data_IF_309401801693
#
_entry.id   IF_309401801693
#
_cell.length_a   1.000
_cell.length_b   1.000
_cell.length_c   1.000
_cell.angle_alpha   90.00
_cell.angle_beta   90.00
_cell.angle_gamma   90.00
#
_symmetry.space_group_name_H-M   'P 1'
#
loop_
_entity.id
_entity.type
_entity.pdbx_description
1 polymer ?
#
# COMPACT_ATOMS: atom_id res chain seq x y z
N UNK A 1 -36.03 10.30 2.27
CA UNK A 1 -35.23 11.45 1.51
C UNK A 1 -34.21 12.46 2.22
N UNK A 2 -33.45 11.62 3.33
CA UNK A 2 -32.46 12.53 4.01
C UNK A 2 -30.98 12.03 3.26
N UNK A 3 -30.78 10.76 3.97
CA UNK A 3 -29.47 9.63 3.41
C UNK A 3 -29.27 9.38 2.62
N UNK A 4 -29.94 9.05 2.04
CA UNK A 4 -30.14 8.29 0.50
C UNK A 4 -29.69 8.73 -0.46
N UNK A 5 -29.93 10.40 -0.63
CA UNK A 5 -29.62 11.57 -1.65
C UNK A 5 -28.70 11.93 -0.76
N UNK A 6 -28.35 12.18 -0.16
CA UNK A 6 -26.73 12.67 0.56
C UNK A 6 -25.73 11.88 0.08
N UNK A 7 -25.59 10.66 0.45
CA UNK A 7 -24.64 9.33 0.21
C UNK A 7 -24.56 9.31 -1.55
N UNK A 8 -25.92 9.52 -2.18
CA UNK A 8 -26.04 9.71 -3.50
C UNK A 8 -25.07 10.87 -3.83
N UNK A 9 -25.24 12.32 -4.11
CA UNK A 9 -25.04 13.66 -3.62
C UNK A 9 -23.31 13.55 -3.74
N UNK A 10 -22.36 12.85 -2.30
CA UNK A 10 -21.02 13.09 -1.61
C UNK A 10 -20.67 12.24 -2.96
N UNK A 11 -21.22 10.63 -3.28
CA UNK A 11 -20.54 9.78 -4.32
C UNK A 11 -20.49 10.62 -5.82
N UNK A 12 -21.43 11.19 -6.35
CA UNK A 12 -20.99 11.78 -6.98
C UNK A 12 -20.00 12.95 -7.52
N UNK A 13 -19.95 13.43 -6.56
CA UNK A 13 -18.44 14.81 -5.92
C UNK A 13 -17.42 14.10 -5.62
N UNK A 14 -17.21 12.87 -4.92
CA UNK A 14 -15.73 11.98 -4.80
C UNK A 14 -15.98 11.84 -6.84
N UNK A 15 -16.14 10.88 -7.34
CA UNK A 15 -16.33 10.58 -8.56
C UNK A 15 -15.73 11.73 -9.55
N UNK A 16 -16.65 12.88 -9.75
CA UNK A 16 -15.94 13.88 -10.47
C UNK A 16 -15.11 14.80 -9.67
N UNK A 17 -14.27 14.40 -9.15
CA UNK A 17 -13.32 15.27 -8.58
C UNK A 17 -12.12 14.01 -8.96
N UNK A 18 -12.15 12.79 -9.24
CA UNK A 18 -11.45 11.55 -9.38
C UNK A 18 -11.46 11.79 -11.18
N UNK A 19 -12.02 12.37 -11.56
CA UNK A 19 -12.09 12.08 -13.32
C UNK A 19 -11.66 13.50 -13.56
N UNK A 20 -11.67 14.30 -12.46
CA UNK A 20 -11.44 15.69 -12.60
C UNK A 20 -9.44 15.89 -12.44
N UNK A 21 -9.48 15.48 -11.77
CA UNK A 21 -8.07 14.75 -11.33
C UNK A 21 -7.32 13.85 -12.35
N UNK A 22 -7.97 13.33 -13.32
CA UNK A 22 -7.71 12.37 -14.26
C UNK A 22 -6.91 10.97 -13.86
N UNK A 23 -7.40 11.01 -12.83
CA UNK A 23 -7.31 9.19 -12.01
C UNK A 23 -8.28 8.38 -12.35
N UNK A 24 -9.04 8.42 -13.05
CA UNK A 24 -9.81 7.84 -13.48
C UNK A 24 -10.97 8.29 -14.75
N UNK A 25 -10.32 7.93 -15.92
CA UNK A 25 -10.54 7.49 -17.55
C UNK A 25 -11.38 6.32 -18.20
N UNK A 26 -11.91 5.49 -17.74
CA UNK A 26 -12.22 4.26 -17.95
C UNK A 26 -13.64 4.97 -17.38
N UNK A 27 -15.04 5.02 -18.42
CA UNK A 27 -15.78 5.19 -18.21
C UNK A 27 -16.99 4.22 -17.47
N UNK A 28 -16.26 2.48 -17.96
CA UNK A 28 -16.69 1.54 -16.86
C UNK A 28 -16.24 1.92 -15.18
N UNK A 29 -15.05 1.93 -14.89
CA UNK A 29 -14.86 2.25 -13.55
C UNK A 29 -15.50 3.47 -13.29
N UNK A 30 -15.37 4.73 -13.96
CA UNK A 30 -16.34 5.77 -13.13
C UNK A 30 -17.97 5.18 -13.36
N UNK A 31 -18.50 4.71 -13.94
CA UNK A 31 -19.63 3.74 -13.72
C UNK A 31 -19.69 3.19 -12.62
N UNK A 32 -18.59 2.14 -12.20
CA UNK A 32 -18.92 1.53 -10.94
C UNK A 32 -18.70 2.21 -9.72
N UNK A 33 -17.98 2.90 -10.16
CA UNK A 33 -17.64 4.31 -8.89
C UNK A 33 -19.21 4.71 -8.33
N UNK A 34 -19.66 4.98 -9.38
CA UNK A 34 -21.16 5.81 -9.01
C UNK A 34 -21.77 4.88 -8.97
N UNK A 35 -21.84 3.41 -8.97
CA UNK A 35 -23.15 2.72 -8.63
C UNK A 35 -22.74 1.76 -7.42
N UNK A 36 -21.66 1.71 -7.05
CA UNK A 36 -21.15 0.96 -6.08
C UNK A 36 -20.91 2.06 -4.50
N UNK A 37 -22.20 1.71 -3.42
CA UNK A 37 -22.07 2.51 -2.62
C UNK A 37 -21.01 1.91 -1.56
N UNK A 38 -20.10 3.06 -1.88
CA UNK A 38 -18.99 2.97 -0.70
C UNK A 38 -19.18 2.75 1.19
N UNK A 39 -20.15 3.17 0.96
CA UNK A 39 -20.56 3.62 2.65
C UNK A 39 -20.98 1.90 3.16
N UNK A 40 -21.76 1.05 2.27
CA UNK A 40 -21.85 -0.63 2.69
C UNK A 40 -21.10 -1.31 2.54
N UNK A 41 -19.87 -0.83 2.55
CA UNK A 41 -18.68 -1.33 2.58
C UNK A 41 -17.83 -1.06 3.33
N UNK A 42 -18.01 0.70 4.25
CA UNK A 42 -17.17 1.16 5.08
C UNK A 42 -18.40 1.40 6.15
N UNK A 43 -18.78 0.61 6.69
CA UNK A 43 -19.89 0.72 8.29
C UNK A 43 -19.00 1.21 9.03
N UNK A 44 -18.15 1.26 9.66
CA UNK A 44 -17.22 1.16 10.71
C UNK A 44 -15.65 1.55 10.06
N UNK A 45 -15.26 2.76 10.69
CA UNK A 45 -13.62 2.48 10.70
C UNK A 45 -13.13 4.11 11.86
N UNK A 46 -11.72 3.84 11.83
CA UNK A 46 -10.86 4.76 12.67
C UNK A 46 -10.37 5.71 12.39
N UNK A 47 -10.59 6.92 12.54
CA UNK A 47 -9.72 8.41 12.36
C UNK A 47 -8.73 8.45 13.55
N UNK A 48 -7.87 8.81 12.84
CA UNK A 48 -6.47 9.32 13.58
C UNK A 48 -6.64 10.38 14.35
N UNK A 49 -6.07 10.94 15.67
CA UNK A 49 -6.70 12.41 16.15
C UNK A 49 -5.72 12.55 17.18
N UNK A 50 -5.06 13.11 17.98
CA UNK A 50 -4.10 13.57 18.88
C UNK A 50 -4.23 12.52 20.34
N UNK A 51 -4.63 12.12 20.42
CA UNK A 51 -4.98 11.07 21.79
C UNK A 51 -5.38 9.54 20.89
N UNK A 52 -4.78 9.21 19.86
CA UNK A 52 -5.05 7.42 19.52
C UNK A 52 -6.02 7.50 18.09
N UNK A 53 -6.44 6.13 17.79
CA UNK A 53 -7.19 5.99 16.81
C UNK A 53 -8.62 6.11 17.25
N UNK A 54 -9.76 6.99 16.98
CA UNK A 54 -11.35 7.41 17.34
C UNK A 54 -12.28 6.50 16.38
N UNK A 55 -13.07 5.88 17.16
CA UNK A 55 -14.25 4.88 15.82
C UNK A 55 -15.33 5.69 15.69
N UNK A 56 -15.43 5.44 14.81
CA UNK A 56 -16.52 6.44 13.59
C UNK A 56 -17.02 5.39 12.98
N UNK A 57 -18.74 5.33 12.95
CA UNK A 57 -19.74 4.75 12.50
C UNK A 57 -21.29 5.45 12.21
N UNK A 58 -22.02 4.81 11.79
CA UNK A 58 -23.14 5.61 10.84
C UNK A 58 -23.89 6.65 12.00
N UNK A 59 -24.16 6.73 13.36
CA UNK A 59 -24.13 7.81 14.38
C UNK A 59 -23.28 8.96 14.11
N UNK A 60 -22.20 8.78 13.59
CA UNK A 60 -21.43 9.77 13.85
C UNK A 60 -22.06 10.72 12.75
N UNK A 61 -22.48 12.43 13.06
CA UNK A 61 -23.01 13.00 11.77
C UNK A 61 -22.18 13.30 10.62
N UNK A 62 -20.89 13.16 10.72
CA UNK A 62 -20.37 13.19 9.18
C UNK A 62 -19.64 12.22 8.51
N UNK A 63 -20.41 11.19 9.30
CA UNK A 63 -19.95 9.34 8.83
C UNK A 63 -20.12 9.30 6.99
N UNK A 64 -20.89 9.83 6.31
CA UNK A 64 -21.06 9.92 4.90
C UNK A 64 -20.60 10.48 4.29
N UNK A 65 -19.45 11.87 4.64
CA UNK A 65 -18.70 13.06 4.16
C UNK A 65 -17.74 12.47 4.75
N UNK A 66 -17.25 11.62 5.67
CA UNK A 66 -15.84 10.38 5.91
C UNK A 66 -15.74 9.88 5.20
N UNK A 67 -16.44 9.02 4.94
CA UNK A 67 -16.63 7.94 3.49
C UNK A 67 -16.33 8.16 2.43
N UNK A 68 -17.08 9.28 2.04
CA UNK A 68 -16.61 9.95 0.45
C UNK A 68 -15.86 10.68 0.32
N UNK A 69 -15.04 11.18 1.59
CA UNK A 69 -13.46 12.23 1.41
C UNK A 69 -12.45 11.32 0.44
N UNK A 70 -11.65 11.79 -0.36
CA UNK A 70 -10.55 11.41 -0.89
C UNK A 70 -9.22 10.84 0.39
N UNK A 71 -9.50 10.08 1.40
CA UNK A 71 -9.00 9.54 2.34
C UNK A 71 -8.67 7.83 2.73
N UNK A 72 -7.75 7.57 3.22
CA UNK A 72 -8.11 5.83 4.14
C UNK A 72 -9.19 5.68 4.85
N UNK A 73 -9.91 5.30 5.31
CA UNK A 73 -10.73 4.61 6.24
C UNK A 73 -9.82 3.61 6.80
N UNK A 74 -9.31 3.67 8.62
CA UNK A 74 -8.70 2.37 8.70
C UNK A 74 -9.64 1.74 9.39
N UNK A 75 -10.08 -0.05 9.26
CA UNK A 75 -10.95 -0.69 9.42
C UNK A 75 -10.82 -2.18 10.76
N UNK A 76 -9.35 -1.93 11.06
CA UNK A 76 -9.21 -3.02 12.03
C UNK A 76 -7.30 -2.46 12.52
N UNK A 77 -7.40 -2.39 13.70
CA UNK A 77 -5.95 -2.25 14.08
C UNK A 77 -5.60 -3.83 15.02
N UNK A 78 -4.25 -3.89 14.86
CA UNK A 78 -3.51 -5.23 15.40
C UNK A 78 -3.80 -5.98 15.00
N UNK A 79 -4.25 -6.94 13.83
CA UNK A 79 -5.13 -8.19 12.86
C UNK A 79 -6.98 -8.38 14.05
N UNK A 80 -7.06 -7.66 14.88
CA UNK A 80 -8.67 -7.92 15.62
C UNK A 80 -9.24 -6.84 15.92
N UNK A 81 -10.68 -7.30 16.01
CA UNK A 81 -12.04 -5.83 16.45
C UNK A 81 -11.49 -5.69 18.08
N UNK A 82 -10.74 -6.44 19.03
CA UNK A 82 -10.14 -6.28 20.46
C UNK A 82 -9.81 -4.74 20.49
N UNK A 83 -9.18 -4.07 19.15
CA UNK A 83 -8.98 -2.68 19.57
C UNK A 83 -10.34 -1.28 19.21
N UNK A 84 -11.27 -2.59 18.24
CA UNK A 84 -12.73 -1.28 18.11
C UNK A 84 -13.16 -1.43 19.59
N UNK A 85 -13.43 -2.86 20.48
CA UNK A 85 -14.39 -2.81 21.04
C UNK A 85 -13.61 -1.71 22.50
N UNK A 86 -12.71 -1.71 22.72
CA UNK A 86 -11.98 -0.92 23.01
C UNK A 86 -12.66 0.94 22.77
N UNK A 87 -12.05 1.03 21.69
CA UNK A 87 -12.17 2.26 21.56
C UNK A 87 -13.52 2.82 21.12
N UNK A 88 -14.98 2.15 21.13
CA UNK A 88 -16.39 1.68 21.31
C UNK A 88 -16.02 2.32 22.88
N UNK A 89 -15.69 1.74 23.98
CA UNK A 89 -15.84 1.84 24.95
C UNK A 89 -15.27 2.72 25.90
N UNK A 90 -14.10 3.43 25.60
CA UNK A 90 -12.78 3.90 26.32
C UNK A 90 -12.44 4.98 25.39
N UNK A 91 -13.10 5.31 24.14
CA UNK A 91 -12.67 6.72 23.50
C UNK A 91 -11.58 5.94 22.58
N UNK A 92 -10.47 7.22 22.12
CA UNK A 92 -9.54 7.12 21.44
C UNK A 92 -8.51 5.72 21.79
N UNK A 93 -7.98 4.84 20.91
CA UNK A 93 -6.76 3.56 21.27
C UNK A 93 -5.43 3.85 20.66
N UNK A 94 -4.82 3.12 21.19
CA UNK A 94 -3.60 3.13 20.53
C UNK A 94 -3.41 1.57 19.82
N UNK A 95 -3.21 1.83 18.57
CA UNK A 95 -2.82 0.30 17.75
C UNK A 95 -2.11 0.66 15.88
N UNK A 96 -1.68 -0.73 15.72
CA UNK A 96 -1.06 -0.70 14.20
C UNK A 96 -2.40 -0.75 13.33
N UNK A 97 -2.43 -0.15 12.26
CA UNK A 97 -3.33 -0.19 11.16
C UNK A 97 -3.02 -1.60 10.49
N UNK A 98 -4.32 -2.53 10.31
CA UNK A 98 -3.89 -3.86 9.65
C UNK A 98 -4.71 -4.16 8.32
N UNK A 99 -5.97 -3.56 8.69
CA UNK A 99 -6.97 -3.38 7.54
C UNK A 99 -7.46 -1.99 7.26
N UNK A 100 -7.80 -1.57 5.79
CA UNK A 100 -8.52 -0.61 5.62
C UNK A 100 -9.39 -0.43 4.56
N UNK A 101 -10.28 0.32 4.04
CA UNK A 101 -10.55 0.62 2.93
C UNK A 101 -10.04 1.77 2.30
N UNK A 102 -8.88 1.55 1.31
CA UNK A 102 -8.18 2.28 0.80
C UNK A 102 -8.42 3.60 0.17
N UNK A 103 -7.36 4.77 0.12
CA UNK A 103 -7.84 6.17 -0.50
C UNK A 103 -8.76 5.93 -1.87
N UNK A 104 -10.02 6.42 -2.26
CA UNK A 104 -10.27 6.51 -3.61
C UNK A 104 -9.88 6.88 -4.89
N UNK A 105 -8.52 7.67 -4.17
CA UNK A 105 -7.50 8.21 -5.97
C UNK A 105 -6.87 7.23 -5.99
N UNK A 106 -6.35 6.48 -5.04
CA UNK A 106 -4.46 4.93 -5.57
C UNK A 106 -5.76 3.98 -5.91
N UNK A 107 -7.20 3.94 -5.71
CA UNK A 107 -7.94 2.62 -6.11
C UNK A 107 -8.36 2.95 -7.88
N UNK A 108 -8.82 4.16 -8.01
CA UNK A 108 -8.93 4.58 -8.92
C UNK A 108 -7.49 3.85 -9.99
N UNK A 109 -6.50 4.77 -9.26
CA UNK A 109 -5.22 4.98 -10.45
C UNK A 109 -4.50 3.07 -10.90
N UNK A 110 -4.84 2.79 -9.73
CA UNK A 110 -4.56 0.59 -9.69
C UNK A 110 -5.55 0.16 -10.82
N UNK A 111 -7.10 0.92 -10.56
CA UNK A 111 -8.12 -0.18 -11.48
C UNK A 111 -7.39 0.65 -13.06
N UNK A 112 -7.06 1.81 -13.12
CA UNK A 112 -6.44 1.42 -14.12
C UNK A 112 -5.68 1.85 -14.85
N UNK A 113 -4.51 1.40 -14.23
CA UNK A 113 -3.20 0.74 -14.32
C UNK A 113 -3.06 -1.04 -14.55
N UNK A 114 -4.87 -1.48 -13.71
CA UNK A 114 -4.92 -2.91 -13.85
C UNK A 114 -5.08 -3.35 -15.80
N UNK A 115 -5.84 -2.10 -16.21
CA UNK A 115 -6.19 -2.54 -17.57
C UNK A 115 -7.48 -3.73 -17.79
N UNK A 116 -8.07 -3.89 -16.36
CA UNK A 116 -8.48 -4.69 -16.33
C UNK A 116 -9.19 -5.54 -17.18
N UNK A 117 -9.01 -6.73 -17.51
CA UNK A 117 -9.75 -8.02 -18.67
C UNK A 117 -9.52 -9.30 -18.20
N UNK A 118 -10.24 -10.07 -18.43
CA UNK A 118 -10.50 -11.48 -18.24
C UNK A 118 -10.70 -11.94 -16.62
N UNK A 119 -9.76 -12.63 -16.28
CA UNK A 119 -10.13 -13.29 -14.55
C UNK A 119 -8.73 -12.37 -14.27
N UNK A 120 -9.34 -11.87 -12.93
CA UNK A 120 -8.60 -11.01 -12.27
C UNK A 120 -8.75 -12.00 -10.48
N UNK A 121 -6.86 -12.01 -9.91
CA UNK A 121 -7.19 -12.17 -8.67
C UNK A 121 -6.42 -10.85 -8.00
N UNK A 122 -7.38 -10.50 -7.01
CA UNK A 122 -7.23 -9.40 -5.99
C UNK A 122 -6.63 -10.16 -4.42
N UNK A 123 -5.34 -9.79 -4.34
CA UNK A 123 -5.08 -10.07 -2.79
C UNK A 123 -5.12 -8.68 -1.93
N UNK A 124 -6.24 -8.92 -0.90
CA UNK A 124 -6.41 -8.26 0.10
C UNK A 124 -7.62 -7.88 -0.23
N UNK A 125 -8.53 -8.52 0.23
CA UNK A 125 -9.65 -8.22 0.16
C UNK A 125 -10.52 -6.97 0.72
N UNK A 126 -10.19 -7.05 2.29
CA UNK A 126 -10.08 -5.86 3.37
C UNK A 126 -11.44 -5.39 3.69
N UNK A 127 -12.08 -4.49 2.93
CA UNK A 127 -13.76 -4.01 2.89
C UNK A 127 -14.33 -4.68 2.17
N UNK A 128 -13.74 -5.38 1.23
CA UNK A 128 -15.03 -6.21 0.33
C UNK A 128 -15.13 -4.95 -1.44
N UNK A 129 -14.95 -3.42 -0.93
CA UNK A 129 -15.38 -2.14 -1.54
C UNK A 129 -14.52 -2.67 -3.36
N UNK A 130 -13.34 -2.34 -3.33
CA UNK A 130 -12.73 -2.88 -4.49
C UNK A 130 -12.83 -4.50 -5.19
N UNK A 131 -13.19 -5.14 -4.40
CA UNK A 131 -13.60 -6.71 -5.02
C UNK A 131 -14.98 -6.31 -5.55
N UNK A 132 -15.63 -5.69 -5.07
CA UNK A 132 -16.84 -4.80 -5.81
C UNK A 132 -16.90 -3.74 -7.16
N UNK A 133 -16.00 -3.53 -6.92
CA UNK A 133 -15.85 -2.45 -8.04
C UNK A 133 -15.34 -3.43 -9.44
N UNK A 134 -14.42 -4.31 -9.06
CA UNK A 134 -13.67 -5.02 -9.82
C UNK A 134 -15.10 -6.07 -10.27
N UNK A 135 -15.65 -6.97 -9.72
CA UNK A 135 -17.12 -7.49 -9.92
C UNK A 135 -18.11 -6.88 -11.03
N UNK A 136 -18.58 -5.30 -10.69
CA UNK A 136 -19.45 -4.63 -11.15
C UNK A 136 -18.87 -4.54 -12.57
N UNK A 137 -17.75 -4.40 -12.78
CA UNK A 137 -16.65 -4.00 -14.13
C UNK A 137 -17.11 -5.07 -15.17
N UNK A 138 -16.32 -6.36 -14.51
CA UNK A 138 -15.97 -7.81 -15.04
C UNK A 138 -16.82 -9.18 -15.16
N UNK A 139 -17.85 -8.90 -14.41
CA UNK A 139 -18.92 -9.71 -13.11
C UNK A 139 -17.98 -10.32 -12.43
N UNK A 140 -19.01 -11.30 -11.56
CA UNK A 140 -18.53 -11.91 -10.59
C UNK A 140 -17.77 -13.06 -10.98
N UNK A 141 -18.31 -13.79 -11.41
CA UNK A 141 -17.28 -15.42 -12.46
C UNK A 141 -15.76 -14.89 -12.52
N UNK A 142 -15.39 -13.48 -13.05
CA UNK A 142 -13.97 -13.23 -12.98
C UNK A 142 -12.94 -12.87 -12.33
N UNK A 143 -13.99 -12.77 -10.98
CA UNK A 143 -13.36 -12.00 -9.87
C UNK A 143 -13.06 -12.92 -8.84
N UNK A 144 -11.93 -12.82 -8.42
CA UNK A 144 -11.21 -13.82 -7.41
C UNK A 144 -10.90 -12.95 -6.39
N UNK A 145 -10.73 -13.02 -4.97
CA UNK A 145 -10.53 -11.95 -3.81
C UNK A 145 -10.18 -12.54 -2.28
N UNK A 146 -9.06 -12.48 -2.55
CA UNK A 146 -8.31 -13.55 -1.13
C UNK A 146 -7.87 -12.59 -0.27
N UNK A 147 -8.34 -12.82 1.24
CA UNK A 147 -7.90 -12.54 2.16
C UNK A 147 -7.49 -13.21 3.54
N UNK A 148 -6.10 -12.67 4.06
CA UNK A 148 -5.88 -14.32 5.29
C UNK A 148 -6.61 -13.89 6.53
N UNK A 149 -7.33 -12.94 6.70
CA UNK A 149 -8.55 -12.31 7.98
C UNK A 149 -9.24 -13.25 8.05
N UNK A 150 -9.68 -14.25 8.45
CA UNK A 150 -11.14 -14.59 8.71
C UNK A 150 -12.28 -13.70 8.72
N UNK A 151 -12.12 -12.91 10.02
CA UNK A 151 -13.46 -11.93 10.32
C UNK A 151 -13.47 -10.71 9.55
N UNK A 152 -12.28 -10.13 9.06
CA UNK A 152 -12.37 -9.36 7.50
C UNK A 152 -12.49 -9.49 6.53
N UNK A 153 -12.21 -11.30 5.93
CA UNK A 153 -13.01 -11.86 4.80
C UNK A 153 -14.54 -12.15 5.28
N UNK A 154 -15.22 -12.62 5.92
CA UNK A 154 -16.35 -12.41 6.64
C UNK A 154 -17.41 -11.74 6.68
N UNK A 155 -16.55 -10.21 6.79
CA UNK A 155 -17.55 -8.79 6.92
C UNK A 155 -17.82 -8.28 5.28
N UNK A 156 -16.37 -8.36 4.69
CA UNK A 156 -16.44 -8.24 2.98
C UNK A 156 -17.51 -9.20 1.97
N UNK A 157 -17.82 -10.51 2.55
CA UNK A 157 -18.44 -11.54 2.10
C UNK A 157 -20.29 -10.90 2.15
N UNK A 158 -20.34 -9.86 3.64
CA UNK A 158 -21.83 -10.25 3.29
C UNK A 158 -22.06 -8.58 3.12
N UNK A 159 -20.99 -7.73 2.79
CA UNK A 159 -21.20 -6.74 2.55
C UNK A 159 -21.83 -6.27 0.78
N UNK A 160 -20.47 -7.34 0.44
CA UNK A 160 -20.80 -7.64 -0.72
C UNK A 160 -21.83 -8.56 -1.32
N UNK A 161 -22.39 -9.23 -0.54
CA UNK A 161 -23.65 -10.16 -0.49
C UNK A 161 -24.78 -9.23 -0.67
N UNK A 162 -25.31 -8.03 0.33
CA UNK A 162 -25.73 -7.15 0.83
C UNK A 162 -25.90 -6.17 -0.79
N UNK A 163 -24.82 -5.94 -1.38
CA UNK A 163 -24.70 -5.07 -2.31
C UNK A 163 -25.20 -5.83 -4.01
N UNK A 164 -25.60 -7.17 -3.80
CA UNK A 164 -26.23 -7.93 -5.03
C UNK A 164 -24.87 -8.86 -5.65
N UNK A 165 -23.83 -8.44 -5.41
CA UNK A 165 -22.61 -9.01 -6.21
C UNK A 165 -22.25 -10.58 -5.21
N UNK A 166 -21.48 -11.04 -6.21
CA UNK A 166 -20.62 -12.45 -5.52
C UNK A 166 -19.75 -13.02 -6.45
N UNK A 167 -18.65 -12.06 -6.19
CA UNK A 167 -17.01 -12.88 -6.79
C UNK A 167 -16.63 -13.88 -6.05
N UNK A 168 -16.03 -14.44 -6.44
CA UNK A 168 -14.96 -15.55 -5.45
C UNK A 168 -14.49 -15.25 -4.33
N UNK A 169 -14.75 -15.42 -3.33
CA UNK A 169 -13.62 -14.56 -1.92
C UNK A 169 -13.43 -15.54 -0.95
N UNK A 170 -12.37 -15.62 -0.60
CA UNK A 170 -11.86 -17.16 -0.19
C UNK A 170 -10.86 -15.95 1.07
N UNK A 171 -10.72 -17.46 2.04
CA UNK A 171 -10.08 -17.04 3.48
C UNK A 171 -8.65 -17.55 2.96
N UNK A 172 -7.10 -17.11 2.82
CA UNK A 172 -6.25 -17.96 2.41
C UNK A 172 -4.92 -16.69 2.43
N UNK A 173 -3.84 -17.08 2.39
CA UNK A 173 -2.36 -16.47 2.23
C UNK A 173 -2.26 -15.80 0.89
N UNK A 174 -2.46 -14.85 0.75
CA UNK A 174 -1.85 -14.05 -0.41
C UNK A 174 -0.75 -13.92 -1.08
N UNK A 175 0.23 -14.52 -0.09
CA UNK A 175 1.42 -14.96 -0.96
C UNK A 175 1.78 -15.94 -1.61
N UNK A 176 0.23 -17.10 -1.41
CA UNK A 176 0.51 -18.12 -2.21
C UNK A 176 -0.46 -18.02 -3.50
N UNK A 177 -1.09 -17.03 -3.68
CA UNK A 177 -2.20 -16.73 -4.61
C UNK A 177 -3.40 -17.73 -4.46
N UNK A 178 -4.13 -17.92 -5.25
CA UNK A 178 -4.88 -18.81 -5.77
C UNK A 178 -4.89 -19.67 -6.66
N UNK A 179 -4.05 -21.08 -6.86
CA UNK A 179 -3.78 -21.63 -7.91
C UNK A 179 -5.37 -22.43 -8.28
N UNK A 180 -5.84 -22.47 -7.90
CA UNK A 180 -7.51 -23.57 -8.30
C UNK A 180 -8.24 -22.62 -9.37
N UNK A 181 -7.99 -21.51 -9.34
CA UNK A 181 -8.63 -20.44 -10.38
C UNK A 181 -7.92 -19.93 -10.90
N UNK A 182 -6.60 -19.92 -11.10
CA UNK A 182 -5.45 -19.81 -12.34
C UNK A 182 -5.41 -20.75 -13.28
N UNK A 183 -5.34 -19.81 -14.47
CA UNK A 183 -4.28 -18.50 -14.96
C UNK A 183 -5.67 -16.99 -14.66
N UNK A 184 -5.28 -16.20 -14.03
CA UNK A 184 -5.27 -15.20 -14.42
C UNK A 184 -4.93 -13.91 -14.97
N UNK A 185 -5.77 -13.29 -16.09
CA UNK A 185 -5.46 -12.12 -16.60
C UNK A 185 -4.86 -11.16 -16.05
N UNK A 186 -5.26 -11.00 -14.81
CA UNK A 186 -4.60 -9.73 -14.09
C UNK A 186 -4.44 -10.54 -12.56
N UNK A 187 -3.72 -9.79 -11.74
CA UNK A 187 -3.24 -9.71 -10.73
C UNK A 187 -3.04 -8.81 -9.61
N UNK A 188 -3.80 -8.01 -8.94
CA UNK A 188 -4.07 -6.89 -8.67
C UNK A 188 -3.89 -7.07 -6.67
N UNK A 189 -2.43 -6.63 -6.40
CA UNK A 189 -2.24 -5.97 -5.10
C UNK A 189 -2.73 -5.11 -4.21
N UNK A 190 -3.43 -5.29 -3.59
CA UNK A 190 -4.25 -4.25 -2.36
C UNK A 190 -3.52 -4.12 -1.28
N UNK A 191 -2.46 -4.72 -1.27
CA UNK A 191 -1.49 -4.83 0.05
C UNK A 191 -0.13 -4.85 -0.53
N UNK A 192 0.73 -4.42 0.14
CA UNK A 192 2.07 -4.16 -0.17
C UNK A 192 3.27 -5.57 0.06
N UNK A 193 4.05 -5.50 -1.11
CA UNK A 193 5.21 -6.89 -0.76
C UNK A 193 6.52 -6.56 -1.06
N UNK A 194 6.86 -7.15 -0.31
CA UNK A 194 8.26 -6.78 -0.46
C UNK A 194 9.19 -6.91 -1.08
N UNK A 195 9.01 -8.09 -1.84
CA UNK A 195 9.43 -8.80 -3.58
C UNK A 195 8.04 -9.57 -4.17
N UNK A 196 8.19 -9.23 -5.80
CA UNK A 196 7.01 -10.35 -6.14
C UNK A 196 6.81 -11.48 -5.85
N UNK A 197 6.07 -12.24 -5.36
CA UNK A 197 5.78 -13.51 -5.01
C UNK A 197 5.67 -14.44 -6.03
N UNK A 198 7.06 -15.07 -6.28
CA UNK A 198 6.98 -16.53 -7.29
C UNK A 198 5.87 -17.07 -7.43
N UNK A 199 4.72 -17.18 -6.32
CA UNK A 199 3.25 -17.78 -6.97
C UNK A 199 2.75 -17.09 -7.28
N UNK A 200 2.88 -15.80 -8.03
CA UNK A 200 2.21 -15.04 -8.55
C UNK A 200 2.12 -14.92 -10.22
N UNK A 201 3.67 -15.13 -10.14
CA UNK A 201 4.56 -15.28 -11.51
C UNK A 201 3.92 -16.56 -12.19
N UNK A 202 3.62 -17.97 -11.31
CA UNK A 202 3.40 -18.94 -11.94
C UNK A 202 1.92 -19.12 -12.30
N UNK A 203 1.53 -18.41 -11.43
CA UNK A 203 -0.66 -17.36 -11.66
C UNK A 203 -1.53 -16.59 -12.67
N UNK A 204 -0.35 -16.21 -12.99
CA UNK A 204 -0.38 -15.19 -14.66
C UNK A 204 -0.22 -15.75 -15.47
N UNK A 205 -1.41 -15.25 -16.38
CA UNK A 205 -1.46 -15.74 -17.87
C UNK A 205 -0.31 -14.95 -19.03
N UNK A 206 0.42 -15.71 -19.99
CA UNK A 206 1.11 -15.11 -20.57
C UNK A 206 0.77 -13.53 -21.34
N UNK A 207 1.68 -12.30 -21.40
CA UNK A 207 0.81 -10.92 -21.39
C UNK A 207 0.03 -10.70 -20.61
N UNK A 208 -0.23 -11.16 -19.09
CA UNK A 208 -0.86 -10.91 -18.18
C UNK A 208 -0.50 -10.01 -17.43
N UNK A 209 -0.81 -9.26 -16.76
CA UNK A 209 -0.10 -7.96 -15.64
C UNK A 209 -0.36 -8.09 -14.15
N UNK A 210 0.32 -7.37 -13.39
CA UNK A 210 0.55 -7.66 -12.32
C UNK A 210 0.92 -6.14 -11.81
N UNK A 211 -0.47 -5.75 -10.80
CA UNK A 211 -0.21 -4.78 -10.15
C UNK A 211 -0.28 -4.26 -8.61
N UNK A 212 0.83 -3.85 -8.31
CA UNK A 212 1.09 -4.22 -6.85
C UNK A 212 2.16 -2.73 -6.78
N UNK A 213 2.15 -2.37 -5.26
CA UNK A 213 3.07 -1.84 -4.14
C UNK A 213 3.85 -2.49 -3.55
N UNK A 214 5.37 -2.22 -3.92
CA UNK A 214 6.10 -1.93 -2.71
C UNK A 214 6.26 -1.96 -1.12
N UNK A 215 6.64 -3.28 -0.61
CA UNK A 215 6.48 -2.75 1.13
C UNK A 215 7.67 -2.74 1.43
N UNK A 216 8.48 -1.29 1.19
CA UNK A 216 10.05 -1.38 1.72
C UNK A 216 9.80 -0.76 3.00
N UNK A 217 11.01 -0.84 3.43
CA UNK A 217 11.31 -0.23 5.19
C UNK A 217 11.48 0.91 4.59
N UNK A 218 11.88 1.69 3.74
CA UNK A 218 12.30 3.15 3.25
C UNK A 218 12.11 3.42 1.60
N UNK A 219 11.02 3.87 1.30
CA UNK A 219 10.60 3.97 0.41
C UNK A 219 9.07 2.87 -0.18
N UNK A 220 8.51 3.97 -0.82
CA UNK A 220 7.52 3.09 -1.76
C UNK A 220 7.26 3.13 -3.44
N UNK A 221 7.04 2.18 -3.91
CA UNK A 221 6.52 2.33 -5.41
C UNK A 221 5.46 1.35 -5.78
N UNK A 222 4.66 1.92 -6.70
CA UNK A 222 3.80 0.72 -7.17
C UNK A 222 4.52 0.81 -8.43
N UNK A 223 3.98 -0.40 -8.73
CA UNK A 223 4.77 -1.11 -10.40
C UNK A 223 3.54 -1.72 -11.07
N UNK A 224 3.94 -1.66 -12.28
CA UNK A 224 2.74 -2.24 -13.50
C UNK A 224 3.78 -3.03 -13.81
N UNK A 225 3.80 -4.33 -13.84
CA UNK A 225 4.72 -5.39 -14.86
C UNK A 225 3.90 -6.44 -15.35
N UNK A 226 4.32 -6.85 -16.95
CA UNK A 226 3.79 -7.79 -17.50
C UNK A 226 4.41 -8.73 -17.32
N UNK A 227 3.66 -9.86 -17.39
CA UNK A 227 4.35 -11.50 -17.64
C UNK A 227 4.63 -11.82 -18.68
N UNK A 228 5.84 -11.95 -19.30
CA UNK A 228 6.03 -12.92 -20.53
C UNK A 228 7.06 -14.26 -20.24
N UNK A 229 6.57 -15.39 -20.69
CA UNK A 229 7.40 -16.16 -20.44
C UNK A 229 8.19 -16.72 -18.80
N UNK A 230 7.25 -16.19 -17.97
CA UNK A 230 7.38 -16.18 -16.48
C UNK A 230 8.59 -15.59 -16.31
N UNK A 231 8.69 -14.20 -16.81
CA UNK A 231 9.17 -13.11 -16.29
C UNK A 231 7.79 -11.70 -16.48
N UNK A 232 8.61 -11.47 -15.00
CA UNK A 232 7.74 -9.80 -14.95
C UNK A 232 8.34 -9.01 -14.73
N UNK A 233 7.80 -8.05 -16.30
CA UNK A 233 8.64 -6.91 -16.26
C UNK A 233 7.97 -5.83 -16.58
N UNK A 234 8.35 -4.39 -15.85
CA UNK A 234 8.21 -3.25 -16.28
C UNK A 234 8.62 -2.00 -15.39
N UNK A 235 7.49 -1.22 -14.80
CA UNK A 235 7.57 0.01 -14.91
C UNK A 235 7.72 0.49 -13.18
N UNK A 236 7.80 1.32 -12.67
CA UNK A 236 7.40 2.03 -11.22
C UNK A 236 6.63 2.89 -11.75
N UNK A 237 5.63 3.64 -11.34
CA UNK A 237 4.59 4.42 -11.21
C UNK A 237 5.07 5.44 -10.94
N UNK A 238 4.75 6.65 -11.71
CA UNK A 238 4.82 8.07 -10.84
C UNK A 238 4.04 8.31 -10.11
N UNK A 239 2.96 7.87 -9.43
CA UNK A 239 2.00 8.00 -8.74
C UNK A 239 2.67 7.19 -7.48
N UNK A 240 2.24 7.48 -6.33
CA UNK A 240 2.63 6.89 -5.09
C UNK A 240 1.32 6.28 -4.63
N UNK A 241 1.72 4.89 -3.95
CA UNK A 241 0.65 4.51 -3.56
C UNK A 241 0.85 3.23 -2.15
N UNK A 242 1.04 3.70 -0.70
CA UNK A 242 1.62 3.25 -0.08
C UNK A 242 0.39 2.40 0.96
N UNK A 243 0.64 1.02 0.94
CA UNK A 243 -0.20 -0.05 1.80
C UNK A 243 0.43 -0.81 2.85
N UNK A 244 -1.03 -1.11 3.54
CA UNK A 244 -0.20 -2.07 4.54
C UNK A 244 0.98 -3.36 4.02
N UNK A 245 1.51 -3.91 4.79
CA UNK A 245 2.11 -5.28 3.91
C UNK A 245 1.49 -6.17 4.24
N UNK A 246 1.60 -6.77 3.18
CA UNK A 246 1.09 -8.65 2.97
C UNK A 246 1.84 -9.38 4.47
N UNK A 247 1.24 -10.04 5.18
CA UNK A 247 1.15 -10.18 6.78
C UNK A 247 2.84 -10.97 6.60
N UNK A 248 2.70 -12.18 5.61
CA UNK A 248 4.04 -12.60 5.46
C UNK A 248 5.04 -11.94 5.02
N UNK A 249 5.40 -10.57 4.16
CA UNK A 249 6.02 -9.31 4.39
C UNK A 249 6.35 -8.31 5.37
N UNK A 250 6.00 -8.72 6.85
CA UNK A 250 5.68 -7.66 7.90
C UNK A 250 7.24 -7.46 8.32
N UNK A 251 7.76 -7.08 8.62
CA UNK A 251 9.06 -6.79 9.29
C UNK A 251 9.32 -6.65 10.84
N UNK A 252 8.88 -7.48 10.98
CA UNK A 252 8.61 -7.58 12.85
C UNK A 252 9.85 -6.98 13.67
N UNK A 253 11.25 -7.14 13.01
CA UNK A 253 12.55 -7.01 14.01
C UNK A 253 12.63 -5.57 13.89
N UNK A 254 11.73 -4.54 12.77
CA UNK A 254 12.02 -3.65 13.24
C UNK A 254 11.50 -2.83 14.21
N UNK A 255 10.34 -2.82 14.66
CA UNK A 255 9.98 -2.23 16.26
C UNK A 255 10.66 -2.17 17.47
N UNK A 256 11.29 -3.47 17.78
CA UNK A 256 12.69 -3.35 18.36
C UNK A 256 13.54 -2.51 18.16
N UNK A 257 14.25 -2.75 16.85
CA UNK A 257 15.08 -2.08 17.10
C UNK A 257 14.93 -0.41 16.64
N UNK A 258 14.18 -0.19 15.96
CA UNK A 258 13.08 1.35 16.13
C UNK A 258 13.12 1.78 17.87
N UNK A 259 12.62 0.99 18.46
CA UNK A 259 12.53 1.79 20.11
C UNK A 259 14.30 1.68 20.41
N UNK A 260 15.05 0.74 20.45
CA UNK A 260 16.12 0.75 20.85
C UNK A 260 16.63 2.41 20.46
N UNK A 261 16.63 2.24 19.45
CA UNK A 261 17.21 3.83 18.26
C UNK A 261 17.23 4.76 19.26
N UNK A 262 15.87 5.58 20.01
CA UNK A 262 15.53 5.79 20.65
C UNK A 262 16.69 6.12 22.07
N UNK A 263 17.13 5.75 22.06
CA UNK A 263 17.68 5.16 24.01
C UNK A 263 19.62 4.98 23.84
N UNK A 264 19.44 4.39 22.35
CA UNK A 264 21.43 4.11 22.24
C UNK A 264 22.59 5.25 22.19
N UNK A 265 22.97 4.98 22.69
CA UNK A 265 24.20 5.76 22.52
C UNK A 265 25.51 5.27 21.77
N UNK A 266 25.91 6.43 20.72
CA UNK A 266 26.88 6.41 19.51
C UNK A 266 27.13 7.78 19.24
N UNK A 267 28.32 7.42 17.94
CA UNK A 267 29.24 8.80 17.91
C UNK A 267 27.67 9.59 17.30
N UNK A 268 27.83 10.68 17.97
CA UNK A 268 27.31 12.05 16.96
C UNK A 268 27.90 12.90 16.15
N UNK A 269 27.75 13.35 15.33
CA UNK A 269 27.97 14.24 14.17
C UNK A 269 27.29 15.35 13.85
N UNK A 270 28.02 16.03 12.77
CA UNK A 270 27.20 17.41 12.06
C UNK A 270 26.39 16.27 10.39
N UNK A 271 25.57 16.71 10.55
CA UNK A 271 24.77 16.88 8.71
C UNK A 271 24.15 18.04 8.08
N UNK A 272 24.44 18.21 7.33
CA UNK A 272 23.89 19.10 6.05
C UNK A 272 22.57 18.56 5.29
N UNK A 273 22.40 17.00 5.19
CA UNK A 273 21.49 16.63 4.67
C UNK A 273 20.11 16.41 5.75
N UNK A 274 18.78 17.25 5.36
CA UNK A 274 17.87 16.99 5.88
C UNK A 274 17.17 15.95 6.36
N UNK A 275 16.33 15.65 7.47
CA UNK A 275 15.92 14.23 7.51
C UNK A 275 14.63 13.73 6.68
N UNK A 276 13.62 15.06 6.64
CA UNK A 276 12.66 14.60 5.33
C UNK A 276 13.37 14.65 4.05
N UNK A 277 14.56 15.03 3.48
CA UNK A 277 15.20 14.64 2.33
C UNK A 277 15.24 13.05 2.07
N UNK A 278 15.21 12.53 3.30
CA UNK A 278 15.63 11.33 3.44
C UNK A 278 14.15 10.58 3.26
N UNK A 279 12.98 10.50 4.15
CA UNK A 279 12.16 10.16 4.66
C UNK A 279 10.49 10.12 4.21
N UNK A 280 10.82 11.85 3.55
CA UNK A 280 9.23 12.54 2.42
C UNK A 280 9.29 12.34 1.50
N UNK A 281 8.10 11.37 1.12
CA UNK A 281 7.78 10.84 -0.05
C UNK A 281 7.86 12.30 -1.74
N UNK A 282 7.65 13.43 -0.91
CA UNK A 282 7.93 14.35 -1.86
C UNK A 282 9.11 14.84 -2.20
N UNK A 283 10.08 14.26 -1.22
CA UNK A 283 11.25 14.44 -1.69
C UNK A 283 11.89 14.25 -3.33
N UNK A 284 11.48 12.81 -3.71
CA UNK A 284 11.67 12.37 -4.92
C UNK A 284 13.16 11.71 -4.68
N UNK A 285 13.83 11.42 -3.10
CA UNK A 285 15.14 11.08 -3.23
C UNK A 285 14.37 9.99 -2.28
N UNK A 286 13.30 9.81 -1.65
CA UNK A 286 12.96 8.91 -0.77
C UNK A 286 13.21 7.19 -1.24
N UNK A 287 12.58 7.35 -2.10
CA UNK A 287 12.53 5.89 -3.45
C UNK A 287 13.70 5.81 -3.47
N UNK A 288 14.95 6.74 -4.17
CA UNK A 288 16.13 6.41 -4.39
C UNK A 288 16.96 5.94 -3.28
N UNK A 289 17.00 6.52 -2.06
CA UNK A 289 17.32 6.43 -0.69
C UNK A 289 17.38 4.68 -0.21
N UNK A 290 15.59 4.51 -1.03
CA UNK A 290 15.59 3.24 -0.50
C UNK A 290 16.23 1.96 -0.87
N UNK A 291 16.80 2.18 -2.60
CA UNK A 291 17.44 1.52 -3.34
C UNK A 291 18.47 1.26 -2.86
N UNK A 292 19.43 2.45 -2.32
CA UNK A 292 20.34 2.66 -1.83
C UNK A 292 20.95 2.39 -0.30
N UNK A 293 19.93 1.92 0.95
CA UNK A 293 20.02 1.47 1.79
C UNK A 293 19.02 0.37 1.96
N UNK A 294 19.32 -0.86 1.43
CA UNK A 294 18.40 -1.70 1.17
C UNK A 294 18.26 -2.47 3.10
N UNK A 295 17.48 -3.32 3.16
CA UNK A 295 16.66 -3.61 4.57
C UNK A 295 17.16 -2.65 5.99
N UNK A 296 16.68 -0.94 5.41
CA UNK A 296 16.90 0.03 6.42
C UNK A 296 15.29 0.38 6.53
N UNK A 297 14.85 0.18 8.11
CA UNK A 297 13.60 0.41 8.31
C UNK A 297 13.87 1.95 9.27
N UNK A 298 12.69 2.23 8.82
CA UNK A 298 12.56 4.15 9.17
C UNK A 298 11.08 4.23 10.45
N UNK A 299 11.94 5.00 11.35
CA UNK A 299 11.27 5.69 12.70
C UNK A 299 10.98 6.44 12.63
N UNK A 300 9.75 7.52 12.67
CA UNK A 300 9.41 8.77 12.33
C UNK A 300 9.48 9.78 13.81
N UNK A 301 9.80 10.65 14.00
CA UNK A 301 9.62 11.49 15.18
C UNK A 301 10.23 10.73 16.81
N UNK A 302 11.57 10.94 16.85
CA UNK A 302 12.35 11.48 15.64
C UNK A 302 13.08 10.84 14.61
N UNK A 303 13.19 11.04 13.70
CA UNK A 303 13.66 10.00 12.19
C UNK A 303 14.82 9.60 12.31
N UNK A 304 14.54 8.47 12.26
CA UNK A 304 15.79 7.31 13.02
C UNK A 304 15.71 5.98 11.70
N UNK A 305 16.85 5.88 11.14
CA UNK A 305 17.40 4.86 10.32
C UNK A 305 17.42 3.74 11.25
N UNK A 306 17.07 2.10 10.99
CA UNK A 306 17.91 0.94 11.27
C UNK A 306 17.92 -0.31 10.59
N UNK A 307 18.67 -1.16 10.95
CA UNK A 307 19.06 -2.43 9.92
C UNK A 307 19.27 -3.22 10.57
N UNK A 308 18.75 -4.65 10.13
CA UNK A 308 18.98 -6.03 11.21
C UNK A 308 19.90 -6.90 11.73
N UNK A 309 21.22 -5.86 11.36
CA UNK A 309 22.84 -6.25 11.74
C UNK A 309 22.82 -5.16 12.73
N UNK A 310 22.40 -4.60 13.54
CA UNK A 310 21.73 -3.88 14.63
C UNK A 310 22.47 -2.36 14.19
N UNK A 311 22.59 -2.05 13.02
CA UNK A 311 23.03 -0.77 12.99
C UNK A 311 21.89 0.25 12.82
N UNK A 312 21.94 1.82 13.33
CA UNK A 312 21.17 2.90 14.01
C UNK A 312 21.67 4.16 13.35
N UNK A 313 20.61 5.35 13.14
CA UNK A 313 21.14 6.33 13.03
C UNK A 313 20.05 7.23 13.84
N UNK A 314 20.30 8.14 14.24
CA UNK A 314 19.04 8.87 14.92
C UNK A 314 19.30 10.50 14.43
N UNK A 315 18.61 11.06 14.00
CA UNK A 315 18.52 12.71 13.21
C UNK A 315 17.92 13.63 14.42
N UNK A 316 18.85 14.55 14.62
CA UNK A 316 18.70 15.53 15.66
C UNK A 316 18.73 16.68 15.23
N UNK A 317 18.23 17.10 13.62
CA UNK A 317 18.08 18.38 13.27
C UNK A 317 19.17 18.83 12.50
N UNK A 318 20.47 19.51 13.08
CA UNK A 318 21.75 19.97 12.43
C UNK A 318 22.71 18.74 13.28
N UNK A 319 22.51 17.84 13.62
CA UNK A 319 23.35 16.95 14.13
C UNK A 319 22.88 15.09 13.60
N UNK A 320 23.28 14.17 13.78
CA UNK A 320 23.21 12.90 13.42
C UNK A 320 23.78 12.28 14.96
N UNK A 321 23.08 11.12 15.41
CA UNK A 321 24.03 9.85 16.21
C UNK A 321 23.75 8.81 15.72
N UNK A 322 24.53 7.72 15.46
CA UNK A 322 25.12 6.79 14.42
C UNK A 322 25.61 5.66 15.54
N UNK A 323 25.85 4.33 15.51
CA UNK A 323 26.36 3.15 16.15
C UNK A 323 25.56 1.96 15.26
N UNK A 324 26.62 0.97 15.57
CA UNK A 324 26.77 -0.17 14.93
C UNK A 324 27.48 -0.73 13.30
N UNK A 325 27.32 -1.66 12.80
CA UNK A 325 28.67 -1.96 11.54
C UNK A 325 28.72 -1.06 10.57
N UNK A 326 27.45 -0.54 10.43
CA UNK A 326 26.99 0.24 9.00
C UNK A 326 26.77 1.85 9.48
N UNK A 327 27.35 2.51 9.07
CA UNK A 327 27.14 4.51 8.80
C UNK A 327 26.15 4.66 8.31
N UNK A 328 24.13 4.07 8.57
CA UNK A 328 23.48 4.50 7.68
C UNK A 328 22.88 5.97 7.52
N UNK A 329 23.45 6.98 8.13
CA UNK A 329 23.45 8.15 7.11
C UNK A 329 24.44 8.58 6.57
N UNK A 330 25.33 8.28 6.70
CA UNK A 330 26.47 8.44 5.39
C UNK A 330 26.14 7.42 4.35
N UNK A 331 25.74 7.04 4.51
CA UNK A 331 24.95 5.46 3.21
C UNK A 331 24.19 6.87 2.81
N UNK A 332 23.10 6.54 3.40
CA UNK A 332 22.16 8.51 3.00
C UNK A 332 22.61 9.62 2.29
N UNK A 333 23.86 10.07 3.21
CA UNK A 333 24.53 11.41 2.16
C UNK A 333 25.43 10.66 0.97
N UNK A 334 25.80 9.85 0.86
CA UNK A 334 26.43 9.11 -0.75
C UNK A 334 25.31 8.57 -1.38
N UNK A 335 24.03 8.16 -0.95
CA UNK A 335 23.35 8.25 -2.00
C UNK A 335 22.30 9.32 -2.50
N UNK A 336 22.64 10.48 -1.85
CA UNK A 336 22.12 11.76 -2.02
C UNK A 336 22.85 12.38 -3.07
N UNK A 337 24.25 12.47 -2.96
CA UNK A 337 25.31 12.92 -3.54
C UNK A 337 25.08 12.17 -5.01
N UNK A 338 24.57 10.69 -5.26
CA UNK A 338 25.11 9.97 -6.44
C UNK A 338 23.36 10.61 -7.10
N UNK A 339 22.57 10.59 -6.39
CA UNK A 339 20.96 10.86 -7.10
C UNK A 339 21.10 12.24 -7.57
N UNK A 340 21.79 12.98 -7.13
CA UNK A 340 22.51 14.10 -7.52
C UNK A 340 23.19 13.84 -9.26
N UNK A 341 24.13 13.29 -8.61
CA UNK A 341 25.02 12.95 -10.30
C UNK A 341 24.37 12.60 -11.32
N UNK A 342 23.52 11.78 -10.89
CA UNK A 342 22.05 10.88 -11.68
C UNK A 342 21.38 11.59 -12.01
N UNK A 343 21.20 13.15 -11.99
CA UNK A 343 20.02 14.39 -12.35
C UNK A 343 18.62 14.15 -11.96
N UNK A 344 18.95 13.45 -10.16
CA UNK A 344 17.58 13.15 -9.26
C UNK A 344 16.60 12.89 -10.23
N UNK A 345 17.03 11.47 -10.64
CA UNK A 345 15.54 10.28 -11.22
C UNK A 345 14.52 10.18 -10.32
N UNK A 346 13.19 10.52 -10.79
CA UNK A 346 12.05 9.99 -10.14
C UNK A 346 11.82 8.88 -9.72
N UNK A 347 11.12 8.02 -9.68
CA UNK A 347 10.36 6.27 -9.37
C UNK A 347 10.25 5.80 -11.01
N UNK A 348 9.23 7.13 -11.83
CA UNK A 348 9.10 6.70 -12.80
C UNK A 348 10.44 6.06 -13.83
N UNK A 349 11.27 6.75 -13.61
CA UNK A 349 13.06 6.11 -14.33
C UNK A 349 13.15 4.74 -14.09
N UNK A 350 13.01 4.12 -12.85
CA UNK A 350 12.91 2.81 -12.90
C UNK A 350 11.99 1.71 -13.26
N UNK A 351 12.96 0.83 -14.02
CA UNK A 351 12.35 -0.29 -14.46
C UNK A 351 12.73 -1.25 -13.40
N UNK A 352 11.34 -2.64 -13.05
CA UNK A 352 11.73 -3.76 -12.02
C UNK A 352 11.45 -4.90 -13.38
N UNK A 353 12.31 -6.34 -13.04
CA UNK A 353 12.35 -7.37 -13.74
C UNK A 353 12.35 -8.18 -12.05
N UNK A 354 11.32 -9.10 -12.16
CA UNK A 354 11.09 -10.22 -11.10
C UNK A 354 10.63 -11.85 -12.29
N UNK A 355 12.18 -12.70 -11.99
CA UNK A 355 11.43 -14.18 -12.12
C UNK A 355 11.39 -14.93 -11.04
N UNK A 356 11.99 -16.34 -11.01
CA UNK A 356 11.78 -17.41 -9.71
C UNK A 356 12.58 -16.79 -8.79
N UNK A 357 14.16 -16.98 -9.20
CA UNK A 357 15.47 -16.76 -8.94
C UNK A 357 16.17 -15.28 -8.49
N UNK A 358 15.62 -14.08 -9.50
CA UNK A 358 16.12 -13.02 -9.38
C UNK A 358 15.10 -11.86 -9.61
N UNK A 359 15.25 -10.91 -8.87
CA UNK A 359 14.29 -9.74 -8.41
C UNK A 359 15.50 -8.33 -8.54
N UNK A 360 15.06 -7.35 -9.10
CA UNK A 360 15.35 -6.15 -9.03
C UNK A 360 15.07 -4.61 -9.72
N UNK A 361 15.46 -3.63 -9.60
CA UNK A 361 15.35 -2.52 -9.56
C UNK A 361 16.32 -1.88 -11.16
N UNK A 362 16.41 -0.93 -11.97
CA UNK A 362 17.28 -1.02 -12.66
C UNK A 362 16.81 0.58 -13.04
N UNK A 363 17.81 1.38 -13.19
CA UNK A 363 17.42 2.91 -13.92
C UNK A 363 17.45 2.57 -15.14
N UNK A 364 16.60 3.54 -15.65
CA UNK A 364 16.49 3.51 -17.57
C UNK A 364 18.08 4.35 -18.21
N UNK A 365 18.51 3.67 -19.30
CA UNK A 365 19.79 4.46 -20.16
C UNK A 365 21.00 4.39 -19.16
N UNK A 366 20.72 3.29 -18.11
CA UNK A 366 21.90 3.07 -17.47
C UNK A 366 22.16 1.86 -17.08
N UNK A 367 23.53 1.09 -16.69
CA UNK A 367 23.67 -0.19 -16.43
C UNK A 367 23.79 -0.06 -14.74
N UNK A 368 23.18 0.81 -14.06
CA UNK A 368 22.60 0.33 -12.56
C UNK A 368 21.68 -0.19 -12.55
N UNK A 369 21.81 -1.01 -11.87
CA UNK A 369 20.97 -2.20 -10.92
C UNK A 369 20.84 -1.96 -9.43
N UNK A 370 19.40 -2.77 -8.92
CA UNK A 370 19.53 -2.87 -7.05
C UNK A 370 18.84 -4.29 -7.00
N UNK A 371 19.25 -5.14 -6.48
CA UNK A 371 19.13 -6.60 -6.39
C UNK A 371 18.04 -5.98 -5.11
N UNK A 372 16.99 -7.56 -4.89
CA UNK A 372 16.29 -7.00 -4.17
C UNK A 372 16.24 -8.39 -3.02
#
# INVERSE_FOLDING_TARGET
MGWVDLAANLREELVDSLVAAGVLGDDRWATAFREVPRHLFVQRFFVATTDGWTPVTAEHPDFLSLVYRNQVCVTQLDNSDAAWERAVAEGAVDGVPTSSSSMPTIMAIMLEALDAEGTVLEIGTGTGYNAALLAHVLGDDAVTSIDVDPDVHARAAARLAEAGLRPFCVVGDGERGYPARAPYSRILGTCAVSRIPPAWLGQVEDGGLIVTTFNRALGAGLVRLEVHDGVAAGRVMLEDGRFMPLRAHRQAWADEALHHALHAKGTSRTTTLAARTVVDPASGFEFFAGLALPDVAVGLDPVRLVHPDGSWARHRGALVDEGGPRALWREAEAAHREWHSLGRPRRHRFTFTATADDQHFALDDTDLTWPL
#
